data_IF_449196206385
#
_entry.id   IF_449196206385
#
_cell.length_a   1.000
_cell.length_b   1.000
_cell.length_c   1.000
_cell.angle_alpha   90.00
_cell.angle_beta   90.00
_cell.angle_gamma   90.00
#
_symmetry.space_group_name_H-M   'P 1'
#
loop_
_entity.id
_entity.type
_entity.pdbx_description
1 polymer ?
#
# COMPACT_ATOMS: atom_id res chain seq x y z
N UNK A 1 13.02 2.33 -13.30
CA UNK A 1 12.29 2.11 -12.45
C UNK A 1 11.49 2.54 -11.93
N UNK A 2 10.46 1.54 -10.88
CA UNK A 2 9.07 1.67 -10.58
C UNK A 2 8.51 1.85 -9.10
N UNK A 3 8.40 3.43 -8.93
CA UNK A 3 8.35 4.25 -7.86
C UNK A 3 6.84 3.20 -7.36
N UNK A 4 6.39 2.96 -8.15
CA UNK A 4 4.21 2.04 -7.45
C UNK A 4 5.07 0.90 -7.03
N UNK A 5 6.13 -0.08 -7.42
CA UNK A 5 6.45 -0.94 -7.17
C UNK A 5 7.31 -0.77 -5.98
N UNK A 6 8.09 -0.05 -5.52
CA UNK A 6 8.74 0.43 -4.43
C UNK A 6 7.86 0.47 -3.21
N UNK A 7 6.98 1.51 -3.30
CA UNK A 7 5.65 1.52 -2.41
C UNK A 7 4.90 0.01 -2.04
N UNK A 8 4.45 -0.76 -3.04
CA UNK A 8 3.90 -2.18 -3.03
C UNK A 8 4.53 -2.55 -1.82
N UNK A 9 6.12 -3.03 -2.26
CA UNK A 9 6.81 -3.48 -1.61
C UNK A 9 7.10 -3.11 0.14
N UNK A 10 7.29 -1.85 0.41
CA UNK A 10 7.20 -1.19 1.46
C UNK A 10 6.03 -2.00 2.76
N UNK A 11 5.08 -0.95 1.81
CA UNK A 11 3.95 -1.31 2.08
C UNK A 11 3.19 -3.12 3.20
N UNK A 12 3.70 -3.68 1.98
CA UNK A 12 3.40 -5.19 1.89
C UNK A 12 4.38 -5.39 3.23
N UNK A 13 5.64 -5.10 3.35
CA UNK A 13 6.67 -5.79 4.37
C UNK A 13 6.44 -5.10 5.67
N UNK A 14 5.95 -4.18 5.92
CA UNK A 14 5.61 -3.48 7.20
C UNK A 14 4.16 -3.99 7.69
N UNK A 15 3.09 -4.34 6.82
CA UNK A 15 2.61 -5.23 7.28
C UNK A 15 2.34 -6.71 7.73
N UNK A 16 3.68 -7.16 6.92
CA UNK A 16 4.26 -8.40 7.45
C UNK A 16 5.03 -8.57 8.39
N UNK A 17 5.81 -7.65 9.25
CA UNK A 17 6.52 -7.55 9.69
C UNK A 17 5.20 -7.33 11.53
N UNK A 18 4.05 -6.76 11.13
CA UNK A 18 2.99 -6.66 12.33
C UNK A 18 2.42 -7.64 12.65
N UNK A 19 2.49 -8.64 11.12
CA UNK A 19 1.74 -9.78 11.66
C UNK A 19 2.96 -10.99 12.15
N UNK A 20 3.99 -10.98 12.30
CA UNK A 20 5.23 -12.02 12.61
C UNK A 20 5.34 -11.52 14.09
N UNK A 21 4.99 -10.19 14.13
CA UNK A 21 5.45 -9.44 15.67
C UNK A 21 4.47 -9.83 16.89
N UNK A 22 3.01 -8.75 15.96
CA UNK A 22 1.79 -9.24 16.96
C UNK A 22 0.94 -10.19 16.68
N UNK A 23 1.08 -10.79 15.58
CA UNK A 23 0.56 -12.19 15.08
C UNK A 23 -0.84 -11.21 14.41
N UNK A 24 -1.05 -9.92 14.48
CA UNK A 24 -2.41 -9.15 13.58
C UNK A 24 -1.35 -7.69 13.39
N UNK A 25 -2.34 -7.22 12.00
CA UNK A 25 -2.57 -5.95 11.36
C UNK A 25 -3.13 -4.86 12.47
N UNK A 26 -2.54 -3.56 12.75
CA UNK A 26 -3.67 -2.44 13.61
C UNK A 26 -4.37 -1.86 12.56
N UNK A 27 -5.08 -1.68 12.30
CA UNK A 27 -5.83 -0.28 11.22
C UNK A 27 -6.15 0.20 12.67
N UNK A 28 -6.14 1.93 12.13
CA UNK A 28 -6.23 3.15 12.97
C UNK A 28 -6.70 4.21 12.62
N UNK A 29 -7.01 4.42 11.12
CA UNK A 29 -7.45 5.40 10.63
C UNK A 29 -9.18 4.79 9.83
N UNK A 30 -9.77 5.66 10.06
CA UNK A 30 -11.29 5.33 9.45
C UNK A 30 -11.14 6.03 8.17
N UNK A 31 -11.42 5.26 7.30
CA UNK A 31 -12.20 5.93 5.58
C UNK A 31 -13.02 6.39 5.56
N UNK A 32 -13.35 7.57 5.50
CA UNK A 32 -14.31 8.74 5.22
C UNK A 32 -15.42 8.39 6.05
N UNK A 33 -14.86 8.04 7.41
CA UNK A 33 -16.39 7.82 9.05
C UNK A 33 -17.19 6.79 8.27
N UNK A 34 -16.54 6.29 7.54
CA UNK A 34 -17.39 4.62 6.74
C UNK A 34 -17.38 3.62 8.10
N UNK A 35 -16.58 3.56 9.28
CA UNK A 35 -16.64 2.21 10.02
C UNK A 35 -15.37 1.47 9.29
N UNK A 36 -14.96 1.63 7.72
CA UNK A 36 -13.89 0.78 7.46
C UNK A 36 -12.61 0.94 8.58
N UNK A 37 -11.60 0.54 8.79
CA UNK A 37 -10.50 1.33 9.13
C UNK A 37 -9.13 0.49 8.21
N UNK A 38 -8.39 1.48 8.24
CA UNK A 38 -6.98 0.99 7.43
C UNK A 38 -5.67 1.63 8.31
N UNK A 39 -4.70 0.69 7.79
CA UNK A 39 -3.42 1.53 8.56
C UNK A 39 -2.74 2.31 7.46
N UNK A 40 -1.19 2.58 7.68
CA UNK A 40 -0.48 3.34 6.54
C UNK A 40 -0.04 2.95 5.51
N UNK A 41 0.35 1.24 5.61
CA UNK A 41 0.76 0.36 5.00
C UNK A 41 -0.06 0.25 4.07
N UNK A 42 -1.59 0.51 4.04
CA UNK A 42 -2.58 -0.20 3.25
C UNK A 42 -2.88 1.05 2.58
N UNK A 43 -2.58 2.26 2.79
CA UNK A 43 -2.09 3.49 2.03
C UNK A 43 -1.45 3.36 0.89
N UNK A 44 0.02 3.03 1.55
CA UNK A 44 0.72 2.96 1.00
C UNK A 44 1.01 1.89 -0.10
N UNK A 45 0.53 0.56 -0.26
CA UNK A 45 -0.21 -0.20 -0.96
C UNK A 45 -1.06 0.39 -2.19
N UNK A 46 -2.33 0.89 -1.64
CA UNK A 46 -2.74 1.33 -2.80
C UNK A 46 -2.54 2.26 -3.93
N UNK A 47 -1.57 3.34 -2.86
CA UNK A 47 -0.94 4.31 -3.73
C UNK A 47 -0.22 3.80 -4.87
N UNK A 48 0.92 2.97 -4.08
CA UNK A 48 1.65 1.81 -5.14
C UNK A 48 1.05 1.21 -6.28
N UNK A 49 0.00 0.72 -5.84
CA UNK A 49 -1.24 0.16 -7.41
C UNK A 49 -1.26 1.15 -8.12
N UNK A 50 -1.92 2.18 -8.04
CA UNK A 50 -2.40 3.53 -8.85
C UNK A 50 -0.92 3.85 -9.56
N UNK A 51 0.22 4.56 -8.82
CA UNK A 51 1.40 4.77 -9.30
C UNK A 51 1.69 3.60 -10.36
N UNK A 52 1.92 2.39 -10.38
CA UNK A 52 2.47 1.25 -10.61
C UNK A 52 1.71 1.60 -12.20
N UNK A 53 0.38 1.51 -12.21
CA UNK A 53 -0.18 1.62 -13.22
C UNK A 53 -0.01 3.02 -14.22
N UNK A 54 -0.02 3.58 -13.21
CA UNK A 54 0.64 4.92 -14.18
C UNK A 54 1.75 4.66 -15.18
N UNK A 55 3.25 4.42 -14.24
CA UNK A 55 4.09 4.26 -14.85
C UNK A 55 3.97 3.03 -15.97
N UNK A 56 3.28 2.29 -15.89
CA UNK A 56 3.26 0.95 -17.03
C UNK A 56 2.40 1.42 -18.21
N UNK A 57 1.70 2.38 -18.36
CA UNK A 57 0.87 3.22 -19.22
C UNK A 57 1.50 4.43 -19.70
N UNK A 58 2.31 5.09 -18.80
CA UNK A 58 3.81 5.91 -19.28
C UNK A 58 4.81 5.50 -20.09
N UNK A 59 4.99 4.07 -19.75
CA UNK A 59 6.16 3.21 -20.40
C UNK A 59 5.86 2.52 -22.15
N UNK A 60 4.35 2.47 -21.68
CA UNK A 60 3.59 1.79 -23.46
C UNK A 60 3.85 2.74 -23.89
N UNK A 61 3.56 4.35 -24.09
CA UNK A 61 3.20 5.31 -25.26
C UNK A 61 4.82 5.75 -25.47
N UNK A 62 5.93 5.64 -24.71
CA UNK A 62 7.16 5.73 -25.14
C UNK A 62 8.14 4.71 -25.39
#
# INVERSE_FOLDING_TARGET
KYLGLELLIVGGVINLIDRLVYGFVRDYWSLLASGIYNNLADYLIALGIVYFFVELKQDERN
#
